data_IF_657231455614
#
_entry.id   IF_657231455614
#
_cell.length_a   1.000
_cell.length_b   1.000
_cell.length_c   1.000
_cell.angle_alpha   90.00
_cell.angle_beta   90.00
_cell.angle_gamma   90.00
#
_symmetry.space_group_name_H-M   'P 1'
#
loop_
_entity.id
_entity.type
_entity.pdbx_description
1 polymer ?
#
# COMPACT_ATOMS: atom_id res chain seq x y z
N UNK A 1 -45.38 -45.10 -37.54
CA UNK A 1 -44.86 -43.97 -38.08
C UNK A 1 -43.57 -43.36 -36.26
N UNK A 2 -42.73 -43.77 -36.48
CA UNK A 2 -41.96 -43.36 -35.57
C UNK A 2 -41.84 -42.10 -35.49
N UNK A 3 -42.04 -40.84 -34.27
CA UNK A 3 -41.32 -39.70 -34.23
C UNK A 3 -40.63 -39.79 -32.77
N UNK A 4 -39.02 -39.48 -32.98
CA UNK A 4 -38.11 -39.91 -32.26
C UNK A 4 -37.91 -38.38 -31.87
N UNK A 5 -37.40 -38.46 -30.81
CA UNK A 5 -36.71 -36.92 -30.11
C UNK A 5 -37.61 -36.00 -28.83
N UNK A 6 -37.32 -35.36 -28.06
CA UNK A 6 -35.82 -34.85 -27.76
C UNK A 6 -35.53 -34.71 -26.48
N UNK A 7 -34.36 -35.30 -26.07
CA UNK A 7 -34.03 -34.76 -24.64
C UNK A 7 -33.51 -33.36 -24.51
N UNK A 8 -34.81 -32.92 -23.33
CA UNK A 8 -34.74 -31.76 -23.05
C UNK A 8 -32.99 -31.41 -22.03
N UNK A 9 -32.20 -30.39 -22.71
CA UNK A 9 -30.87 -30.34 -22.30
C UNK A 9 -31.59 -29.13 -21.63
N UNK A 10 -31.33 -29.04 -20.01
CA UNK A 10 -31.79 -28.39 -19.12
C UNK A 10 -30.45 -26.82 -19.56
N UNK A 11 -30.87 -26.13 -19.93
CA UNK A 11 -29.80 -24.78 -20.22
C UNK A 11 -30.16 -24.30 -18.34
N UNK A 12 -29.14 -24.29 -17.67
CA UNK A 12 -28.81 -23.07 -16.53
C UNK A 12 -28.56 -22.18 -17.05
N UNK A 13 -29.45 -20.90 -17.06
CA UNK A 13 -28.56 -19.82 -17.35
C UNK A 13 -28.23 -19.29 -15.60
N UNK A 14 -27.02 -19.64 -15.89
CA UNK A 14 -26.24 -18.65 -14.40
C UNK A 14 -26.42 -17.26 -14.98
N UNK A 15 -26.99 -16.47 -14.14
CA UNK A 15 -26.66 -15.19 -14.12
C UNK A 15 -25.76 -14.64 -13.56
N UNK A 16 -24.56 -14.71 -13.58
CA UNK A 16 -23.68 -14.22 -12.71
C UNK A 16 -23.98 -12.74 -12.41
N UNK A 17 -23.89 -11.95 -11.67
CA UNK A 17 -24.24 -10.71 -10.70
C UNK A 17 -23.02 -10.29 -11.38
N UNK A 18 -23.36 -9.49 -12.96
CA UNK A 18 -22.03 -7.73 -13.58
C UNK A 18 -22.56 -6.81 -12.94
N UNK A 19 -21.64 -6.54 -11.74
CA UNK A 19 -21.13 -5.63 -10.90
C UNK A 19 -20.55 -4.62 -12.44
N UNK A 20 -21.67 -4.20 -13.24
CA UNK A 20 -21.25 -3.41 -13.92
C UNK A 20 -21.01 -1.83 -13.12
N UNK A 21 -19.98 -1.92 -12.91
CA UNK A 21 -19.38 -0.24 -12.83
C UNK A 21 -18.05 -0.78 -13.39
N UNK A 22 -18.08 -0.93 -14.63
CA UNK A 22 -16.46 -0.41 -16.04
C UNK A 22 -16.47 0.93 -15.98
N UNK A 23 -15.97 1.60 -14.61
CA UNK A 23 -14.68 2.15 -14.39
C UNK A 23 -13.34 1.16 -15.02
N UNK A 24 -12.97 1.63 -16.15
CA UNK A 24 -11.29 0.62 -16.42
C UNK A 24 -10.87 0.29 -14.98
N UNK A 25 -10.84 -1.29 -14.91
CA UNK A 25 -9.78 -1.61 -13.94
C UNK A 25 -8.70 -0.78 -13.58
N UNK A 26 -8.63 0.03 -12.26
CA UNK A 26 -7.47 0.30 -12.12
C UNK A 26 -6.12 -0.49 -11.51
N UNK A 27 -5.29 -0.24 -12.28
CA UNK A 27 -3.78 -1.15 -12.46
C UNK A 27 -2.61 -0.69 -12.34
N UNK A 28 -2.81 0.44 -11.69
CA UNK A 28 -1.54 1.14 -11.90
C UNK A 28 -1.24 1.51 -10.55
N UNK A 29 -0.20 1.01 -9.54
CA UNK A 29 0.05 0.76 -8.51
C UNK A 29 0.53 2.12 -8.00
N UNK A 30 0.35 2.77 -7.33
CA UNK A 30 0.92 3.80 -5.90
C UNK A 30 2.35 3.98 -5.81
N UNK A 31 3.06 4.98 -6.34
CA UNK A 31 4.40 4.88 -6.22
C UNK A 31 4.90 5.72 -4.87
N UNK A 32 5.71 5.61 -4.07
CA UNK A 32 6.69 5.91 -3.14
C UNK A 32 7.57 6.23 -3.33
N UNK A 33 8.06 7.59 -3.20
CA UNK A 33 9.48 7.94 -2.93
C UNK A 33 9.78 8.50 -1.54
N UNK A 34 10.90 7.90 -0.94
CA UNK A 34 11.51 8.81 0.24
C UNK A 34 12.51 9.53 0.05
N UNK A 35 11.89 10.77 0.83
CA UNK A 35 13.23 11.72 0.54
C UNK A 35 14.06 11.83 1.43
N UNK A 36 13.94 11.73 3.04
CA UNK A 36 14.68 10.96 3.78
C UNK A 36 14.09 10.59 4.79
N UNK A 37 15.11 9.53 5.51
CA UNK A 37 16.47 9.15 5.48
C UNK A 37 16.92 8.73 4.04
N UNK A 38 17.94 8.92 3.70
CA UNK A 38 18.64 7.86 2.90
C UNK A 38 19.14 6.80 3.31
N UNK A 39 18.92 5.41 2.88
CA UNK A 39 19.67 4.36 3.30
C UNK A 39 20.57 4.64 3.65
N UNK A 40 20.77 3.48 4.76
CA UNK A 40 22.46 3.75 5.63
C UNK A 40 22.78 5.16 5.91
N UNK A 41 22.26 5.80 6.48
CA UNK A 41 22.50 7.45 6.91
C UNK A 41 22.40 7.40 8.29
N UNK A 42 24.03 7.75 8.65
CA UNK A 42 24.27 7.50 10.17
C UNK A 42 23.19 8.94 11.08
N UNK A 43 22.64 8.48 12.52
CA UNK A 43 22.39 9.74 12.85
C UNK A 43 23.27 9.57 14.55
N UNK A 44 23.23 10.90 15.08
CA UNK A 44 23.81 10.52 16.39
C UNK A 44 22.86 10.52 17.35
N UNK A 45 23.26 9.11 18.66
CA UNK A 45 22.51 9.39 19.67
C UNK A 45 21.70 10.86 19.58
N UNK A 46 20.20 11.27 20.19
CA UNK A 46 19.36 12.44 20.73
C UNK A 46 19.48 12.95 19.03
N UNK A 47 19.74 13.08 18.15
CA UNK A 47 19.24 13.65 17.05
C UNK A 47 17.90 13.38 16.32
N UNK A 48 17.42 14.45 16.02
CA UNK A 48 16.30 13.64 15.03
C UNK A 48 16.63 12.87 13.88
N UNK A 49 15.88 12.30 13.61
CA UNK A 49 15.72 11.13 12.25
C UNK A 49 14.46 11.75 11.72
N UNK A 50 14.66 12.65 10.33
CA UNK A 50 13.39 12.98 9.43
C UNK A 50 13.02 11.52 8.60
N UNK A 51 11.82 11.80 8.74
CA UNK A 51 10.72 10.14 7.72
C UNK A 51 10.04 10.92 6.88
N UNK A 52 10.60 11.57 5.76
CA UNK A 52 9.82 12.09 4.66
C UNK A 52 10.04 11.58 3.56
N UNK A 53 8.56 11.94 2.69
CA UNK A 53 8.37 11.70 1.43
C UNK A 53 7.00 12.08 1.04
N UNK A 54 7.31 11.70 -0.85
CA UNK A 54 6.16 11.70 -1.00
C UNK A 54 5.50 10.41 -1.71
N UNK A 55 3.74 10.53 -1.99
CA UNK A 55 3.36 9.16 -2.71
C UNK A 55 2.32 9.76 -3.71
N UNK A 56 2.38 9.06 -4.92
CA UNK A 56 1.81 9.43 -6.28
C UNK A 56 1.08 8.43 -6.43
N UNK A 57 -0.30 8.72 -7.18
CA UNK A 57 -1.03 7.47 -7.70
C UNK A 57 -1.47 8.33 -9.18
N UNK A 58 -1.96 7.35 -9.76
CA UNK A 58 -2.98 8.23 -11.66
C UNK A 58 -4.46 8.35 -10.96
N UNK A 59 -4.44 7.65 -9.95
CA UNK A 59 -6.20 7.74 -9.53
C UNK A 59 -5.96 8.23 -8.13
N UNK A 60 -6.36 7.48 -7.15
CA UNK A 60 -6.49 7.22 -5.83
C UNK A 60 -5.68 6.87 -5.16
N UNK A 61 -4.98 7.27 -3.75
CA UNK A 61 -4.15 6.88 -2.79
C UNK A 61 -5.11 6.73 -1.41
N UNK A 62 -6.05 5.40 -1.10
CA UNK A 62 -6.62 4.73 0.03
C UNK A 62 -5.77 5.01 1.46
N UNK A 63 -4.73 4.27 1.39
CA UNK A 63 -4.42 4.59 2.86
C UNK A 63 -2.37 4.26 2.87
N UNK A 64 -2.22 5.52 3.71
CA UNK A 64 -0.69 5.07 3.52
C UNK A 64 -0.30 4.53 5.40
N UNK A 65 0.18 3.77 5.50
CA UNK A 65 0.71 3.10 6.26
C UNK A 65 2.77 3.09 6.96
N UNK A 66 3.26 3.80 7.75
CA UNK A 66 4.45 4.31 8.28
C UNK A 66 4.95 3.13 9.31
N UNK A 67 5.58 2.14 8.91
CA UNK A 67 6.25 2.01 10.16
C UNK A 67 7.97 1.98 10.19
N UNK A 68 8.07 2.53 11.80
CA UNK A 68 9.80 2.22 12.31
C UNK A 68 10.07 0.97 12.69
N UNK A 69 11.02 0.44 12.70
CA UNK A 69 11.22 -1.07 13.46
C UNK A 69 12.63 -0.80 14.04
N UNK A 70 13.41 -1.20 15.32
CA UNK A 70 14.39 -1.75 15.23
C UNK A 70 14.60 -2.95 15.06
N UNK A 71 15.78 -3.12 14.01
CA UNK A 71 16.15 -4.50 13.38
C UNK A 71 16.59 -5.47 14.19
N UNK A 72 17.37 -5.02 15.15
CA UNK A 72 17.76 -6.39 16.16
C UNK A 72 16.78 -6.37 16.60
N UNK A 73 15.92 -5.79 17.55
CA UNK A 73 15.34 -6.50 18.62
C UNK A 73 13.90 -6.99 18.03
N UNK A 74 13.14 -6.08 16.82
CA UNK A 74 12.21 -6.56 15.63
C UNK A 74 11.02 -5.18 16.59
N UNK A 75 11.61 -4.61 17.21
CA UNK A 75 10.36 -3.71 18.45
C UNK A 75 9.81 -2.79 17.06
N UNK A 76 8.84 -2.33 17.00
CA UNK A 76 7.92 -1.42 16.60
C UNK A 76 7.98 0.24 17.27
N UNK A 77 8.36 0.50 16.90
CA UNK A 77 9.10 2.18 17.36
C UNK A 77 7.87 3.40 16.82
N UNK A 78 7.32 2.88 15.59
CA UNK A 78 6.32 4.18 15.11
C UNK A 78 5.51 3.05 14.31
N UNK A 79 3.97 3.44 14.65
CA UNK A 79 3.19 3.58 13.34
C UNK A 79 2.44 4.41 13.81
N UNK A 80 1.81 5.15 12.18
CA UNK A 80 1.52 5.81 11.54
C UNK A 80 0.25 5.61 10.29
N UNK A 81 -0.87 5.60 10.55
CA UNK A 81 -2.02 5.36 9.07
C UNK A 81 -1.97 6.85 8.84
N UNK A 82 -2.29 7.38 7.51
CA UNK A 82 -2.81 8.16 6.74
C UNK A 82 -4.38 7.68 6.10
N UNK A 83 -4.91 8.66 5.47
CA UNK A 83 -6.48 8.32 4.75
C UNK A 83 -6.55 9.59 3.70
N UNK A 84 -5.38 9.65 3.25
CA UNK A 84 -5.43 11.08 2.17
C UNK A 84 -6.26 11.27 1.25
N UNK A 85 -6.99 9.74 0.81
CA UNK A 85 -8.31 10.21 -0.29
C UNK A 85 -8.09 10.94 -1.34
N UNK A 86 -6.49 10.90 -1.78
CA UNK A 86 -6.15 11.96 -3.29
C UNK A 86 -5.12 11.22 -3.76
N UNK A 87 -5.00 11.48 -5.42
CA UNK A 87 -4.16 11.06 -6.05
C UNK A 87 -2.35 11.24 -5.85
N UNK A 88 -2.24 12.33 -4.36
CA UNK A 88 -0.98 12.62 -4.06
C UNK A 88 -1.23 12.92 -2.79
N UNK A 89 -0.20 12.50 -1.79
CA UNK A 89 0.31 12.72 -0.68
C UNK A 89 1.20 13.20 0.09
N UNK A 90 2.14 13.89 1.46
CA UNK A 90 2.83 13.65 1.84
C UNK A 90 2.56 12.92 3.31
N UNK A 91 4.30 12.90 3.83
CA UNK A 91 4.47 12.57 5.00
C UNK A 91 5.97 12.84 5.43
N UNK A 92 5.46 13.70 6.63
CA UNK A 92 6.98 14.44 7.02
C UNK A 92 6.87 13.93 8.61
N UNK A 93 7.53 12.73 9.37
CA UNK A 93 7.69 12.51 10.58
C UNK A 93 8.91 12.43 10.94
N UNK A 94 9.21 12.18 12.09
CA UNK A 94 10.35 12.49 13.24
C UNK A 94 10.20 11.13 14.31
N UNK A 95 11.40 10.77 14.00
CA UNK A 95 11.80 10.04 15.53
C UNK A 95 13.17 10.51 15.99
N UNK A 96 13.11 10.13 17.34
CA UNK A 96 14.83 10.09 18.08
C UNK A 96 15.70 9.17 17.73
N UNK A 97 16.88 9.64 17.29
CA UNK A 97 18.09 8.57 17.06
C UNK A 97 18.53 8.26 18.79
N UNK A 98 18.26 6.88 18.70
CA UNK A 98 19.24 5.63 19.80
C UNK A 98 20.44 5.40 19.44
N UNK A 99 21.41 5.42 20.36
CA UNK A 99 22.75 4.65 20.48
C UNK A 99 22.73 3.59 19.87
N UNK A 100 23.16 3.26 19.24
CA UNK A 100 23.36 1.70 18.55
C UNK A 100 22.32 0.71 17.73
N UNK A 101 21.04 1.65 17.65
CA UNK A 101 20.04 0.71 17.48
C UNK A 101 19.94 1.67 15.56
N UNK A 102 20.05 0.36 14.62
CA UNK A 102 19.39 0.13 13.54
C UNK A 102 17.95 -0.12 13.06
N UNK A 103 17.43 1.04 12.27
CA UNK A 103 16.50 1.44 12.28
C UNK A 103 15.59 0.53 10.52
N UNK A 104 15.06 -0.13 10.56
CA UNK A 104 14.40 -0.51 9.29
C UNK A 104 12.72 0.68 9.03
N UNK A 105 13.04 1.48 8.07
CA UNK A 105 11.66 2.34 7.78
C UNK A 105 10.70 1.76 6.79
N UNK A 106 9.42 1.25 7.02
CA UNK A 106 8.82 1.12 5.75
C UNK A 106 7.32 1.57 5.46
N UNK A 107 7.61 1.90 4.40
CA UNK A 107 6.13 3.18 4.01
C UNK A 107 5.57 2.25 2.96
N UNK A 108 3.72 2.13 3.55
CA UNK A 108 3.22 1.29 2.20
C UNK A 108 2.03 1.94 2.01
N UNK A 109 2.01 1.94 1.19
CA UNK A 109 0.41 2.88 0.20
C UNK A 109 -0.69 1.85 -0.39
N UNK A 110 -1.89 2.25 -0.66
CA UNK A 110 -2.47 1.11 -1.29
C UNK A 110 -3.65 2.01 -2.09
N UNK A 111 -3.72 1.75 -3.01
CA UNK A 111 -5.20 2.04 -3.71
C UNK A 111 -6.34 1.38 -3.28
N UNK A 112 -7.18 2.03 -4.21
CA UNK A 112 -8.67 1.61 -4.22
C UNK A 112 -9.32 0.05 -4.30
N UNK A 113 -8.39 -0.51 -4.95
CA UNK A 113 -8.40 -1.75 -5.25
C UNK A 113 -7.87 -2.69 -4.66
N UNK A 114 -7.19 -1.96 -3.24
CA UNK A 114 -6.32 -2.66 -2.13
C UNK A 114 -4.92 -3.62 -3.00
N UNK A 115 -4.66 -3.11 -4.21
CA UNK A 115 -2.73 -3.21 -4.17
C UNK A 115 -1.99 -2.50 -3.90
N UNK A 116 -1.12 -2.57 -3.12
CA UNK A 116 -0.33 -2.53 -2.04
C UNK A 116 1.06 -2.28 -2.47
N UNK A 117 2.21 -1.28 -2.12
CA UNK A 117 3.49 -1.47 -2.45
C UNK A 117 3.86 -0.99 -1.04
N UNK A 118 5.24 -1.63 -1.07
CA UNK A 118 5.85 -1.22 0.20
C UNK A 118 7.15 -1.45 0.14
N UNK A 119 7.70 0.35 0.25
CA UNK A 119 8.87 0.58 0.50
C UNK A 119 9.63 0.31 1.50
N UNK A 120 11.09 -0.07 1.41
CA UNK A 120 11.77 -0.30 2.73
C UNK A 120 13.13 0.46 2.38
N UNK A 121 13.54 1.16 3.45
CA UNK A 121 14.56 1.63 3.86
C UNK A 121 15.62 1.31 5.16
#
# INVERSE_FOLDING_TARGET
MKILGIAGLFLLTVSGCTKNDETAADTVFPVITLNSPVNGQNFAAGQPIPISGTISDNNYIAEVHIHVSNISTGSLLMDMHLYPAASTTAFNQVITAAAGVNYKIQVIAKDKKCERVTHNS
#
